data_IF_389240356625
#
_entry.id   IF_389240356625
#
_cell.length_a   1.000
_cell.length_b   1.000
_cell.length_c   1.000
_cell.angle_alpha   90.00
_cell.angle_beta   90.00
_cell.angle_gamma   90.00
#
_symmetry.space_group_name_H-M   'P 1'
#
loop_
_entity.id
_entity.type
_entity.pdbx_description
1 polymer ?
#
# COMPACT_ATOMS: atom_id res chain seq x y z
N UNK A 1 -15.14 -9.80 13.26
CA UNK A 1 -13.94 -8.23 14.00
C UNK A 1 -13.92 -7.65 12.55
N UNK A 2 -14.57 -6.52 12.83
CA UNK A 2 -14.66 -5.43 11.45
C UNK A 2 -12.62 -5.28 11.08
N UNK A 3 -12.01 -5.35 10.33
CA UNK A 3 -11.04 -4.18 9.65
C UNK A 3 -11.37 -2.74 10.70
N UNK A 4 -10.09 -2.20 11.16
CA UNK A 4 -10.45 -0.60 10.94
C UNK A 4 -10.47 0.35 9.50
N UNK A 5 -11.71 0.25 9.23
CA UNK A 5 -11.77 1.39 8.26
C UNK A 5 -11.57 2.91 9.30
N UNK A 6 -10.63 3.46 8.27
CA UNK A 6 -9.84 4.41 8.15
C UNK A 6 -11.00 5.47 8.11
N UNK A 7 -11.17 6.16 9.23
CA UNK A 7 -12.60 7.05 9.50
C UNK A 7 -11.76 8.26 8.31
N UNK A 8 -12.52 9.25 7.92
CA UNK A 8 -12.16 10.27 6.91
C UNK A 8 -12.05 11.32 7.84
N UNK A 9 -12.21 11.42 8.79
CA UNK A 9 -12.27 12.66 10.29
C UNK A 9 -10.07 11.75 10.13
N UNK A 10 -9.85 10.67 10.68
CA UNK A 10 -8.33 10.42 10.99
C UNK A 10 -7.49 10.71 9.89
N UNK A 11 -8.16 10.31 8.35
CA UNK A 11 -7.08 10.82 7.49
C UNK A 11 -6.80 12.40 7.20
N UNK A 12 -7.89 13.11 7.81
CA UNK A 12 -7.75 14.52 7.74
C UNK A 12 -7.17 14.44 8.86
N UNK A 13 -6.85 14.24 9.80
CA UNK A 13 -5.61 14.77 11.03
C UNK A 13 -4.34 14.40 10.96
N UNK A 14 -4.36 13.25 10.02
CA UNK A 14 -2.92 12.84 9.55
C UNK A 14 -1.96 13.90 8.12
N UNK A 15 -3.43 14.82 7.67
CA UNK A 15 -3.18 15.67 6.24
C UNK A 15 -2.59 17.14 6.85
N UNK A 16 -2.56 17.49 8.35
CA UNK A 16 -2.64 18.59 8.96
C UNK A 16 -0.98 19.37 9.16
N UNK A 17 -0.27 18.49 9.06
CA UNK A 17 1.37 18.98 8.93
C UNK A 17 2.43 19.20 7.71
N UNK A 18 2.32 19.61 6.99
CA UNK A 18 3.64 20.24 5.67
C UNK A 18 4.10 18.86 4.96
N UNK A 19 3.11 17.84 4.74
CA UNK A 19 3.38 17.33 3.44
C UNK A 19 2.43 16.82 2.34
N UNK A 20 2.65 17.13 1.16
CA UNK A 20 1.73 17.05 0.71
C UNK A 20 1.74 15.40 0.34
N UNK A 21 0.76 15.14 1.02
CA UNK A 21 0.22 13.81 0.90
C UNK A 21 -0.47 13.36 -0.54
N UNK A 22 0.28 12.12 -1.24
CA UNK A 22 -0.43 11.60 -2.76
C UNK A 22 -1.68 11.16 -2.08
N UNK A 23 -2.93 11.03 -2.59
CA UNK A 23 -4.14 10.56 -2.27
C UNK A 23 -4.75 10.23 -3.66
N UNK A 24 -4.68 8.87 -3.64
CA UNK A 24 -5.47 8.64 -5.21
C UNK A 24 -7.17 8.12 -4.94
N UNK A 25 -7.59 9.23 -5.80
CA UNK A 25 -9.02 8.59 -6.06
C UNK A 25 -9.72 7.32 -6.66
N UNK A 26 -9.89 6.13 -6.13
CA UNK A 26 -10.07 4.54 -6.91
C UNK A 26 -11.53 4.68 -8.04
N UNK A 27 -12.00 4.45 -8.75
CA UNK A 27 -13.12 4.50 -8.99
C UNK A 27 -14.01 3.50 -9.95
N UNK A 28 -14.77 2.45 -9.47
CA UNK A 28 -15.54 1.66 -9.75
C UNK A 28 -16.81 1.19 -9.71
N UNK A 29 -17.49 0.56 -10.11
CA UNK A 29 -19.48 0.10 -9.84
C UNK A 29 -18.90 -1.11 -8.91
N UNK A 30 -17.88 -1.92 -9.03
CA UNK A 30 -17.69 -2.69 -7.88
C UNK A 30 -17.42 -2.26 -6.56
N UNK A 31 -17.83 -2.44 -5.87
CA UNK A 31 -17.40 -2.32 -4.32
C UNK A 31 -16.21 -2.86 -4.19
N UNK A 32 -16.30 -4.45 -4.70
CA UNK A 32 -15.51 -5.44 -4.09
C UNK A 32 -13.83 -5.09 -4.71
N UNK A 33 -14.30 -4.64 -6.33
CA UNK A 33 -13.01 -4.66 -6.81
C UNK A 33 -11.99 -3.10 -6.38
N UNK A 34 -12.96 -1.98 -6.13
CA UNK A 34 -12.15 -0.86 -5.35
C UNK A 34 -11.66 -0.73 -4.36
N UNK A 35 -12.25 -1.64 -3.35
CA UNK A 35 -11.85 -2.01 -1.98
C UNK A 35 -10.31 -2.94 -2.31
N UNK A 36 -10.45 -3.77 -2.97
CA UNK A 36 -9.62 -4.71 -3.17
C UNK A 36 -8.43 -3.99 -3.79
N UNK A 37 -8.38 -3.16 -4.83
CA UNK A 37 -7.30 -2.21 -5.46
C UNK A 37 -6.99 -0.90 -4.50
N UNK A 38 -7.87 -0.75 -3.26
CA UNK A 38 -7.37 0.34 -2.30
C UNK A 38 -6.52 -0.38 -1.21
N UNK A 39 -6.82 -1.44 -0.74
CA UNK A 39 -6.21 -2.67 0.49
C UNK A 39 -4.67 -2.93 -0.37
N UNK A 40 -4.71 -2.44 -1.37
CA UNK A 40 -3.35 -3.12 -1.96
C UNK A 40 -2.41 -1.84 -2.25
N UNK A 41 -3.13 -0.72 -2.62
CA UNK A 41 -2.31 0.64 -2.15
C UNK A 41 -2.05 0.71 -1.16
N UNK A 42 -2.94 0.14 0.05
CA UNK A 42 -2.63 0.78 1.51
C UNK A 42 -1.30 -0.03 2.15
N UNK A 43 -1.04 -1.76 1.25
CA UNK A 43 -0.18 -2.26 1.96
C UNK A 43 1.20 -1.75 1.13
N UNK A 44 0.75 -0.86 -0.14
CA UNK A 44 1.86 -0.06 -0.99
C UNK A 44 2.04 1.31 -0.61
N UNK A 45 1.62 1.32 0.67
CA UNK A 45 2.15 2.67 0.97
C UNK A 45 1.68 3.73 0.76
N UNK A 46 0.12 3.89 0.00
CA UNK A 46 -0.17 4.74 -1.12
C UNK A 46 -1.16 5.01 -0.19
N UNK A 47 -1.64 6.77 -0.54
CA UNK A 47 -3.16 6.79 0.12
C UNK A 47 -4.22 6.55 -1.06
N UNK A 48 -5.24 5.84 -0.58
CA UNK A 48 -6.23 5.81 -1.72
C UNK A 48 -7.81 6.28 -1.31
N UNK A 49 -8.64 6.66 -2.03
CA UNK A 49 -10.24 7.08 -1.29
C UNK A 49 -11.52 6.05 -2.46
N UNK A 50 -11.77 4.75 -2.18
CA UNK A 50 -12.33 3.83 -3.14
C UNK A 50 -13.59 4.75 -2.69
N UNK A 51 -14.32 4.78 -4.34
CA UNK A 51 -15.65 5.33 -4.26
C UNK A 51 -16.19 5.10 -5.84
N UNK A 52 -17.05 4.92 -5.87
CA UNK A 52 -18.36 4.70 -7.14
C UNK A 52 -18.34 6.07 -8.57
N UNK A 53 -18.24 5.53 -9.22
CA UNK A 53 -18.28 6.82 -10.25
C UNK A 53 -19.40 7.88 -10.42
N UNK A 54 -20.39 7.99 -9.99
CA UNK A 54 -21.13 8.65 -9.22
C UNK A 54 -20.97 9.82 -8.12
N UNK A 55 -20.17 8.96 -7.22
CA UNK A 55 -20.00 9.68 -5.89
C UNK A 55 -18.79 10.34 -6.58
N UNK A 56 -17.76 9.72 -7.71
CA UNK A 56 -16.43 10.72 -7.48
C UNK A 56 -16.41 12.05 -8.07
N UNK A 57 -17.67 11.85 -8.94
CA UNK A 57 -17.93 13.48 -9.49
C UNK A 57 -17.98 14.47 -8.07
N UNK A 58 -18.58 14.07 -7.25
CA UNK A 58 -19.30 14.92 -5.84
C UNK A 58 -18.08 14.99 -5.03
N UNK A 59 -16.93 13.38 -5.03
CA UNK A 59 -15.92 14.22 -4.26
C UNK A 59 -14.58 14.22 -4.72
N UNK A 60 -14.49 14.38 -6.15
CA UNK A 60 -12.91 14.81 -6.20
C UNK A 60 -12.80 16.60 -6.27
N UNK A 61 -11.60 16.60 -5.73
CA UNK A 61 -11.18 18.16 -5.33
C UNK A 61 -9.73 18.01 -5.33
N UNK A 62 -9.43 19.13 -4.90
CA UNK A 62 -7.71 19.49 -5.35
C UNK A 62 -6.86 18.51 -3.83
N UNK A 63 -7.46 17.86 -3.13
CA UNK A 63 -7.05 17.37 -2.30
C UNK A 63 -6.40 15.85 -3.06
N UNK A 64 -7.06 15.56 -4.13
CA UNK A 64 -6.77 14.15 -4.94
C UNK A 64 -5.19 14.55 -6.04
N UNK A 65 -4.53 13.72 -5.25
CA UNK A 65 -3.75 13.99 -6.81
C UNK A 65 -3.38 12.78 -7.85
N UNK A 66 -4.13 11.99 -8.16
CA UNK A 66 -4.54 11.49 -9.26
C UNK A 66 -6.16 10.65 -8.75
N UNK A 67 -6.61 10.17 -10.42
CA UNK A 67 -7.34 9.52 -10.53
C UNK A 67 -7.19 8.15 -11.36
N UNK A 68 -7.74 6.79 -10.43
CA UNK A 68 -7.61 5.60 -11.02
C UNK A 68 -8.97 4.71 -11.41
N UNK A 69 -9.56 4.62 -12.49
CA UNK A 69 -10.58 3.97 -13.34
C UNK A 69 -10.35 2.69 -12.95
N UNK A 70 -11.12 1.53 -12.68
CA UNK A 70 -10.61 0.15 -12.83
C UNK A 70 -11.65 -0.19 -13.92
N UNK A 71 -12.61 0.36 -14.51
CA UNK A 71 -13.22 -0.83 -15.31
C UNK A 71 -14.22 0.55 -15.69
N UNK A 72 -14.46 0.96 -17.07
CA UNK A 72 -15.28 1.49 -18.13
C UNK A 72 -16.93 1.13 -17.38
N UNK A 73 -16.47 -0.06 -16.70
CA UNK A 73 -18.75 -0.94 -16.90
C UNK A 73 -19.52 -0.26 -16.05
N UNK A 74 -20.68 0.75 -16.82
CA UNK A 74 -21.94 1.10 -16.03
C UNK A 74 -21.35 2.39 -15.91
N UNK A 75 -20.10 2.64 -16.45
CA UNK A 75 -20.12 4.38 -16.96
C UNK A 75 -20.26 4.70 -18.58
N UNK A 76 -21.58 5.28 -18.92
CA UNK A 76 -22.69 5.47 -20.00
C UNK A 76 -21.58 6.34 -21.34
N UNK A 77 -21.16 7.10 -20.68
CA UNK A 77 -20.47 7.91 -21.73
C UNK A 77 -18.86 8.78 -20.57
N UNK A 78 -17.66 7.85 -20.89
CA UNK A 78 -16.67 7.84 -20.86
C UNK A 78 -15.75 9.08 -20.84
N UNK A 79 -16.03 9.76 -22.44
CA UNK A 79 -15.60 10.83 -22.60
C UNK A 79 -16.36 11.89 -21.93
N UNK A 80 -17.67 12.11 -21.86
CA UNK A 80 -18.21 12.82 -21.15
C UNK A 80 -17.64 12.96 -19.67
N UNK A 81 -17.70 11.37 -18.95
CA UNK A 81 -17.23 11.14 -17.19
C UNK A 81 -15.94 11.80 -17.31
N UNK A 82 -14.86 11.65 -17.87
CA UNK A 82 -13.49 12.09 -18.17
C UNK A 82 -13.45 13.43 -18.16
N UNK A 83 -14.45 13.91 -18.90
CA UNK A 83 -14.13 15.64 -19.04
C UNK A 83 -14.69 16.45 -18.22
N UNK A 84 -15.26 15.92 -17.55
CA UNK A 84 -16.59 16.33 -15.84
C UNK A 84 -15.18 16.32 -14.80
N UNK A 85 -14.69 15.04 -15.07
CA UNK A 85 -13.42 14.79 -13.82
C UNK A 85 -12.27 15.64 -14.00
N UNK A 86 -11.94 16.10 -14.65
CA UNK A 86 -10.94 17.15 -15.46
C UNK A 86 -11.48 18.36 -15.44
N UNK A 87 -12.20 18.74 -15.79
CA UNK A 87 -13.30 20.21 -15.39
C UNK A 87 -12.89 20.33 -13.82
N UNK A 88 -13.58 19.91 -12.67
CA UNK A 88 -13.14 19.79 -11.41
C UNK A 88 -11.95 19.80 -10.88
N UNK A 89 -10.80 19.36 -11.39
CA UNK A 89 -9.41 18.88 -11.28
C UNK A 89 -8.14 18.92 -12.40
N UNK A 90 -7.32 19.69 -12.57
CA UNK A 90 -6.32 19.18 -13.43
C UNK A 90 -5.46 17.77 -12.88
N UNK A 91 -6.41 16.83 -12.78
CA UNK A 91 -5.10 15.97 -12.05
C UNK A 91 -5.00 14.51 -13.21
N UNK A 92 -4.17 14.17 -12.98
CA UNK A 92 -4.24 12.01 -14.24
C UNK A 92 -5.30 11.48 -13.89
N UNK A 93 -5.41 11.41 -14.78
CA UNK A 93 -6.58 9.97 -14.88
C UNK A 93 -5.96 9.00 -15.52
N UNK A 94 -6.15 7.82 -14.34
CA UNK A 94 -5.26 6.13 -15.34
C UNK A 94 -6.54 5.66 -15.33
N UNK A 95 -6.10 4.70 -16.13
CA UNK A 95 -7.13 3.19 -16.05
C UNK A 95 -6.14 2.11 -15.62
N UNK A 96 -7.05 0.90 -15.72
CA UNK A 96 -6.75 -0.42 -15.55
C UNK A 96 -7.36 -1.09 -16.47
N UNK A 97 -7.90 -0.56 -17.33
CA UNK A 97 -8.90 -1.29 -19.06
C UNK A 97 -8.00 -1.01 -20.44
N UNK A 98 -8.06 -2.22 -20.89
CA UNK A 98 -7.43 -1.69 -22.42
C UNK A 98 -8.28 -1.30 -23.04
N UNK A 99 -7.90 -0.22 -24.04
CA UNK A 99 -8.37 0.84 -25.09
C UNK A 99 -8.67 2.32 -24.47
N UNK A 100 -9.08 3.20 -25.46
CA UNK A 100 -9.31 4.46 -25.35
C UNK A 100 -7.80 5.50 -24.74
N UNK A 101 -6.55 4.81 -24.61
CA UNK A 101 -5.34 5.31 -24.29
C UNK A 101 -5.11 6.81 -24.73
N UNK A 102 -5.60 7.30 -25.77
CA UNK A 102 -5.75 8.83 -25.26
C UNK A 102 -6.70 9.52 -24.50
N UNK A 103 -7.66 9.10 -23.50
CA UNK A 103 -8.31 9.72 -22.64
C UNK A 103 -7.41 9.71 -21.75
N UNK A 104 -6.85 9.18 -21.14
CA UNK A 104 -5.91 9.12 -20.44
C UNK A 104 -4.90 9.32 -20.06
N UNK A 105 -3.85 9.84 -19.00
CA UNK A 105 -2.47 9.82 -19.19
C UNK A 105 -1.58 8.96 -18.71
N UNK A 106 -2.30 7.37 -18.72
CA UNK A 106 -1.78 6.47 -18.72
C UNK A 106 -2.56 4.86 -18.77
N UNK A 107 -2.70 4.30 -19.66
CA UNK A 107 -3.37 2.94 -19.17
C UNK A 107 -2.74 1.81 -18.72
N UNK A 108 -2.88 0.97 -17.58
CA UNK A 108 -2.34 -0.02 -17.22
C UNK A 108 -3.10 -1.30 -17.71
N UNK A 109 -2.13 -2.35 -18.40
CA UNK A 109 -2.96 -3.76 -19.06
C UNK A 109 -3.50 -4.47 -17.64
N UNK A 110 -4.93 -4.71 -17.27
CA UNK A 110 -5.28 -5.42 -15.95
C UNK A 110 -5.13 -7.00 -16.41
N UNK A 111 -3.98 -7.42 -16.31
CA UNK A 111 -3.88 -9.23 -15.93
C UNK A 111 -3.72 -9.44 -15.10
N UNK A 112 -3.37 -8.33 -13.82
CA UNK A 112 -3.39 -8.85 -12.35
C UNK A 112 -2.94 -7.73 -11.84
N UNK A 113 -3.94 -7.81 -10.46
CA UNK A 113 -4.44 -6.76 -9.25
C UNK A 113 -2.87 -6.82 -8.93
N UNK A 114 -2.04 -6.29 -9.61
CA UNK A 114 -0.65 -6.66 -8.72
C UNK A 114 -0.08 -5.71 -8.25
N UNK A 115 1.11 -5.44 -7.58
CA UNK A 115 2.15 -4.23 -7.37
C UNK A 115 2.71 -3.51 -7.99
N UNK A 116 2.89 -4.02 -9.69
CA UNK A 116 3.12 -3.78 -10.93
C UNK A 116 2.51 -2.54 -11.27
N UNK A 117 1.03 -2.47 -11.37
CA UNK A 117 0.19 -0.96 -11.02
C UNK A 117 0.58 0.35 -10.74
N UNK A 118 0.16 -0.43 -9.06
CA UNK A 118 0.90 0.76 -7.62
C UNK A 118 2.08 1.55 -8.45
N UNK A 119 3.05 0.16 -8.61
CA UNK A 119 4.76 1.07 -8.86
C UNK A 119 4.44 1.81 -9.96
N UNK A 120 3.43 1.09 -11.51
CA UNK A 120 3.68 2.09 -12.63
C UNK A 120 3.11 3.47 -12.48
N UNK A 121 2.13 3.83 -11.24
CA UNK A 121 1.29 4.71 -10.83
C UNK A 121 2.14 5.65 -10.22
N UNK A 122 2.72 5.13 -9.27
CA UNK A 122 3.22 5.80 -8.57
C UNK A 122 4.99 6.52 -9.47
N UNK A 123 5.54 5.71 -10.19
CA UNK A 123 6.49 6.26 -11.03
C UNK A 123 6.12 7.49 -11.75
N UNK A 124 4.82 7.27 -12.92
CA UNK A 124 4.34 8.26 -13.40
C UNK A 124 4.09 9.81 -12.49
N UNK A 125 3.18 9.45 -11.04
CA UNK A 125 3.72 10.74 -10.17
C UNK A 125 5.07 11.36 -10.08
N UNK A 126 5.61 10.37 -9.66
CA UNK A 126 7.24 10.68 -8.91
C UNK A 126 7.62 11.49 -10.23
N UNK A 127 7.23 11.13 -11.89
CA UNK A 127 7.95 12.33 -13.19
C UNK A 127 7.70 13.50 -13.03
N UNK A 128 6.44 13.81 -12.03
CA UNK A 128 5.25 14.90 -12.59
C UNK A 128 5.72 15.68 -10.62
N UNK A 129 6.81 15.46 -9.96
CA UNK A 129 7.23 15.92 -8.71
C UNK A 129 6.45 15.36 -7.54
N UNK A 130 5.45 14.46 -8.20
CA UNK A 130 4.56 14.09 -6.64
C UNK A 130 5.20 12.80 -5.82
N UNK A 131 5.44 12.93 -4.62
CA UNK A 131 5.83 11.89 -4.15
C UNK A 131 4.84 10.78 -3.35
N UNK A 132 4.76 9.80 -4.27
CA UNK A 132 3.74 9.05 -4.05
C UNK A 132 4.07 7.65 -3.02
N UNK A 133 5.29 7.86 -2.65
CA UNK A 133 5.27 6.20 -2.00
C UNK A 133 5.75 6.44 -0.46
N UNK A 134 4.63 5.57 0.24
CA UNK A 134 4.28 5.63 1.32
C UNK A 134 5.75 5.68 2.30
N UNK A 135 5.70 6.39 3.58
CA UNK A 135 6.56 6.28 4.90
C UNK A 135 6.22 5.19 5.78
N UNK A 136 7.26 4.12 5.88
CA UNK A 136 7.26 2.91 6.32
C UNK A 136 7.69 2.72 7.78
N UNK A 137 7.67 3.49 8.95
CA UNK A 137 8.46 4.06 10.05
C UNK A 137 7.95 3.18 11.42
N UNK A 138 8.64 2.31 12.09
CA UNK A 138 8.07 2.14 13.35
C UNK A 138 9.18 1.18 14.04
N UNK A 139 9.29 1.91 15.29
CA UNK A 139 10.09 1.81 16.64
C UNK A 139 11.68 1.47 16.00
N UNK A 140 11.89 2.30 15.53
CA UNK A 140 12.98 2.86 14.77
C UNK A 140 13.45 2.39 13.36
N UNK A 141 12.76 1.02 12.73
CA UNK A 141 12.85 1.35 11.34
C UNK A 141 12.18 1.97 10.75
N UNK A 142 12.93 2.50 9.68
CA UNK A 142 12.40 2.74 8.11
C UNK A 142 12.87 1.67 7.01
N UNK A 143 11.69 2.11 6.41
CA UNK A 143 11.74 1.16 4.58
C UNK A 143 11.10 2.21 3.78
N UNK A 144 11.32 3.21 3.74
CA UNK A 144 10.45 4.33 3.41
C UNK A 144 10.64 3.52 1.30
N UNK A 145 9.59 3.77 0.94
CA UNK A 145 9.54 3.52 -0.67
C UNK A 145 10.68 4.23 -1.79
N UNK A 146 11.11 5.53 -1.24
CA UNK A 146 12.49 5.88 -2.10
C UNK A 146 13.06 5.39 -1.18
N UNK A 147 13.85 5.40 -0.10
CA UNK A 147 14.95 4.75 0.56
C UNK A 147 15.20 3.68 -0.44
N UNK A 148 16.62 3.51 -0.68
CA UNK A 148 17.39 2.43 -1.24
C UNK A 148 17.52 0.89 -0.68
N UNK A 149 17.65 1.48 0.65
CA UNK A 149 18.15 0.37 1.77
C UNK A 149 17.12 0.61 3.08
N UNK A 150 16.31 -0.16 3.32
CA UNK A 150 15.83 -0.02 5.03
C UNK A 150 17.01 0.27 5.85
N UNK A 151 16.72 0.73 6.86
CA UNK A 151 17.22 1.40 7.85
C UNK A 151 16.49 1.00 9.64
N UNK A 152 17.59 0.83 10.45
CA UNK A 152 17.23 1.06 12.05
C UNK A 152 18.41 1.72 12.73
N UNK A 153 17.57 3.35 12.97
CA UNK A 153 18.25 4.24 13.77
C UNK A 153 19.73 4.22 12.49
N UNK A 154 19.33 4.42 11.58
CA UNK A 154 20.14 4.80 10.53
C UNK A 154 21.51 4.13 10.29
N UNK A 155 21.08 2.79 10.72
CA UNK A 155 21.86 1.60 10.70
C UNK A 155 21.82 1.23 8.70
N UNK A 156 22.09 0.17 8.31
CA UNK A 156 21.34 0.04 6.79
C UNK A 156 21.02 -1.57 7.45
N UNK A 157 19.87 -1.99 7.28
CA UNK A 157 19.61 -3.37 6.83
C UNK A 157 19.94 -4.05 5.44
N UNK A 158 20.64 -4.93 5.48
CA UNK A 158 20.85 -5.66 4.00
C UNK A 158 20.02 -6.26 3.70
N UNK A 159 18.65 -5.80 3.47
CA UNK A 159 17.36 -6.51 3.08
C UNK A 159 17.63 -6.47 0.96
N UNK A 160 16.77 -7.86 0.86
CA UNK A 160 16.89 -8.47 0.05
C UNK A 160 15.41 -7.17 -0.82
N UNK A 161 15.10 -7.18 -2.24
CA UNK A 161 13.84 -6.54 -2.73
C UNK A 161 12.78 -7.22 -1.76
N UNK A 162 12.28 -8.76 -1.84
CA UNK A 162 11.83 -9.36 -1.45
C UNK A 162 11.54 -9.07 0.92
N UNK A 163 12.65 -9.45 0.79
CA UNK A 163 12.29 -9.03 2.18
C UNK A 163 11.89 -7.38 2.37
N UNK A 164 12.59 -6.18 1.79
CA UNK A 164 12.40 -5.25 2.57
C UNK A 164 10.41 -4.91 1.74
N UNK A 165 10.01 -5.84 0.87
CA UNK A 165 8.41 -5.92 0.49
C UNK A 165 8.03 -6.05 1.91
N UNK A 166 8.13 -8.00 2.21
CA UNK A 166 7.69 -8.11 3.54
C UNK A 166 7.69 -7.36 4.82
N UNK A 167 8.92 -6.74 5.15
CA UNK A 167 8.88 -5.35 6.15
C UNK A 167 8.09 -4.80 6.17
N UNK A 168 7.79 -3.92 4.99
CA UNK A 168 7.08 -2.90 4.28
C UNK A 168 5.26 -3.25 4.65
N UNK A 169 5.08 -4.26 3.93
CA UNK A 169 3.46 -5.38 5.19
C UNK A 169 3.61 -5.31 6.25
N UNK A 170 4.48 -5.94 6.87
CA UNK A 170 4.59 -6.21 8.24
C UNK A 170 4.59 -5.06 9.19
N UNK A 171 5.07 -3.67 8.85
CA UNK A 171 5.33 -2.45 9.10
C UNK A 171 3.77 -2.06 9.31
N UNK A 172 2.53 -2.16 7.94
CA UNK A 172 1.52 -1.72 7.83
C UNK A 172 0.21 -2.65 8.74
N UNK A 173 0.64 -3.67 8.75
CA UNK A 173 -0.38 -4.89 8.99
C UNK A 173 -0.43 -4.21 10.90
N UNK A 174 0.62 -3.74 11.09
CA UNK A 174 0.89 -3.30 12.84
C UNK A 174 -0.06 -2.62 13.49
N UNK A 175 -0.29 -2.65 14.59
CA UNK A 175 0.15 -4.09 15.51
C UNK A 175 -0.24 -5.54 15.21
N UNK A 176 -1.33 -5.62 14.28
CA UNK A 176 -2.01 -6.72 14.08
C UNK A 176 -1.12 -7.84 13.16
N UNK A 177 -1.04 -9.11 13.99
CA UNK A 177 -0.31 -10.09 13.21
C UNK A 177 -0.97 -10.52 12.25
N UNK A 178 -0.15 -10.86 11.24
CA UNK A 178 -0.17 -11.35 9.66
C UNK A 178 -0.23 -12.63 9.40
N UNK A 179 -0.85 -13.27 8.97
CA UNK A 179 -0.40 -14.88 8.40
C UNK A 179 0.36 -14.73 7.20
N UNK A 180 1.12 -15.99 6.80
CA UNK A 180 1.91 -16.04 5.88
C UNK A 180 1.16 -16.02 4.22
N UNK A 181 0.35 -16.46 4.45
CA UNK A 181 -1.06 -16.10 3.04
C UNK A 181 -0.96 -15.13 2.80
N UNK A 182 -1.32 -14.39 4.12
CA UNK A 182 -1.54 -12.55 3.80
C UNK A 182 -0.29 -12.12 3.20
N UNK A 183 1.22 -12.44 3.53
CA UNK A 183 2.10 -11.96 3.58
C UNK A 183 2.35 -11.97 2.09
N UNK A 184 2.56 -13.73 1.72
CA UNK A 184 2.48 -13.68 -0.12
C UNK A 184 1.48 -12.67 -1.20
N UNK A 185 0.21 -12.68 -0.83
CA UNK A 185 -0.60 -11.99 -1.62
C UNK A 185 0.02 -10.65 -1.31
N UNK A 186 0.62 -10.27 -0.45
CA UNK A 186 0.88 -8.21 -0.18
C UNK A 186 2.55 -8.34 -1.24
N UNK A 187 3.05 -9.17 -0.65
CA UNK A 187 4.60 -9.25 -0.67
C UNK A 187 4.92 -9.45 -1.79
N UNK A 188 4.76 -10.48 -2.75
CA UNK A 188 5.43 -11.48 -3.41
C UNK A 188 4.25 -10.93 -5.18
N UNK A 189 5.20 -10.61 -6.14
CA UNK A 189 4.64 -10.84 -7.42
C UNK A 189 4.27 -12.22 -7.90
N UNK A 190 3.02 -11.92 -8.46
CA UNK A 190 1.88 -12.97 -8.68
C UNK A 190 2.35 -13.96 -9.94
N UNK A 191 3.79 -13.54 -10.53
CA UNK A 191 4.42 -14.28 -11.65
C UNK A 191 5.06 -15.55 -10.86
N UNK A 192 5.57 -15.32 -9.62
CA UNK A 192 5.91 -16.47 -8.85
C UNK A 192 4.82 -16.98 -7.60
N UNK A 193 4.08 -18.15 -7.93
CA UNK A 193 3.26 -18.92 -6.40
C UNK A 193 4.67 -18.77 -5.15
N UNK A 194 4.92 -18.24 -4.82
CA UNK A 194 5.68 -19.06 -3.55
C UNK A 194 4.94 -19.66 -2.36
N UNK A 195 5.58 -21.12 -1.96
CA UNK A 195 4.88 -21.65 -0.91
C UNK A 195 4.69 -20.73 0.81
N UNK A 196 3.74 -21.03 1.28
CA UNK A 196 3.80 -20.74 2.74
C UNK A 196 5.05 -20.82 3.67
N UNK A 197 5.66 -21.57 2.85
CA UNK A 197 6.94 -22.51 3.84
C UNK A 197 8.09 -21.05 3.03
N UNK A 198 7.95 -20.41 1.87
CA UNK A 198 8.82 -19.74 1.64
C UNK A 198 8.94 -18.17 2.24
N UNK A 199 7.64 -18.12 2.66
CA UNK A 199 7.53 -16.85 4.06
C UNK A 199 8.22 -16.83 5.14
N UNK A 200 8.05 -18.41 5.35
CA UNK A 200 8.89 -18.49 6.98
C UNK A 200 10.45 -18.16 6.50
N UNK A 201 10.97 -18.95 5.68
CA UNK A 201 12.05 -18.73 5.13
C UNK A 201 12.62 -17.45 5.13
N UNK A 202 12.12 -16.77 4.32
CA UNK A 202 12.08 -15.07 4.52
C UNK A 202 12.43 -14.29 5.85
N UNK A 203 11.21 -14.81 6.61
CA UNK A 203 11.17 -14.42 7.83
C UNK A 203 12.50 -14.67 8.82
N UNK A 204 12.67 -16.10 8.78
CA UNK A 204 13.72 -16.40 9.44
C UNK A 204 15.28 -15.61 9.08
N UNK A 205 15.19 -15.54 7.95
CA UNK A 205 16.59 -14.71 7.25
C UNK A 205 16.58 -12.85 7.64
N UNK A 206 15.63 -12.83 7.81
CA UNK A 206 15.68 -11.10 8.45
C UNK A 206 15.29 -11.37 9.47
N UNK A 207 15.32 -11.73 10.24
CA UNK A 207 15.29 -12.09 11.36
C UNK A 207 16.70 -12.18 11.77
N UNK A 208 17.45 -13.01 11.37
CA UNK A 208 18.52 -13.69 11.49
C UNK A 208 19.74 -11.98 11.19
N UNK A 209 19.44 -11.15 9.90
CA UNK A 209 19.73 -9.88 9.54
C UNK A 209 19.73 -8.68 10.62
N UNK A 210 18.50 -8.67 10.87
CA UNK A 210 18.36 -7.69 12.03
C UNK A 210 18.76 -7.68 13.24
N UNK A 211 18.87 -8.81 14.19
CA UNK A 211 19.44 -9.58 15.48
C UNK A 211 21.26 -8.47 15.18
N UNK A 212 21.60 -9.16 14.13
CA UNK A 212 22.95 -9.07 14.09
C UNK A 212 23.58 -7.54 13.72
N UNK A 213 22.63 -6.54 13.65
CA UNK A 213 22.32 -4.99 13.97
C UNK A 213 21.61 -4.68 15.40
N UNK A 214 20.88 -5.37 15.80
CA UNK A 214 20.29 -4.47 16.95
C UNK A 214 20.22 -5.70 18.01
N UNK A 215 21.06 -6.48 17.91
CA UNK A 215 20.83 -7.58 18.95
C UNK A 215 19.33 -8.27 19.52
N UNK A 216 18.25 -8.15 18.66
CA UNK A 216 16.94 -8.43 19.09
C UNK A 216 16.34 -8.86 17.49
N UNK A 217 15.14 -10.19 17.45
CA UNK A 217 14.79 -10.38 16.55
C UNK A 217 13.93 -9.29 15.86
N UNK A 218 13.59 -8.94 15.03
CA UNK A 218 12.56 -8.32 13.89
C UNK A 218 11.00 -8.98 14.03
N UNK A 219 10.89 -9.91 14.07
CA UNK A 219 9.35 -10.23 14.46
C UNK A 219 9.33 -11.08 15.42
N UNK A 220 8.01 -11.51 15.98
CA UNK A 220 7.39 -12.23 16.85
C UNK A 220 6.49 -13.76 16.26
N UNK A 221 6.40 -14.58 16.54
CA UNK A 221 5.49 -15.76 15.91
C UNK A 221 4.36 -15.52 16.70
N UNK A 222 3.12 -14.64 16.21
CA UNK A 222 2.15 -14.88 16.84
C UNK A 222 1.16 -16.26 16.70
N UNK A 223 0.96 -16.98 17.61
CA UNK A 223 0.83 -18.65 17.60
C UNK A 223 -0.23 -19.11 16.35
N UNK A 224 -1.23 -18.80 16.24
CA UNK A 224 -2.08 -18.97 15.09
C UNK A 224 -2.45 -18.15 13.91
N UNK A 225 -1.80 -16.82 14.43
CA UNK A 225 -2.21 -15.88 13.66
C UNK A 225 -1.02 -14.99 12.67
N UNK A 226 0.02 -15.88 12.93
CA UNK A 226 1.55 -15.52 11.89
C UNK A 226 2.41 -14.54 12.72
N UNK A 227 2.82 -13.27 11.62
CA UNK A 227 4.18 -12.45 12.40
C UNK A 227 3.74 -11.47 12.33
N UNK A 228 4.18 -10.77 13.80
CA UNK A 228 3.88 -9.21 14.34
C UNK A 228 5.59 -8.77 14.56
N UNK A 229 5.87 -7.44 14.06
CA UNK A 229 6.74 -6.85 14.06
C UNK A 229 6.65 -6.74 16.01
N UNK A 230 8.44 -7.07 16.19
CA UNK A 230 8.74 -6.96 17.84
C UNK A 230 9.07 -6.37 18.26
N UNK A 231 8.44 -5.05 18.62
CA UNK A 231 8.10 -3.64 19.15
C UNK A 231 8.35 -3.55 20.65
N UNK A 232 8.94 -3.02 21.61
CA UNK A 232 8.82 -3.17 22.97
C UNK A 232 7.48 -3.05 23.49
N UNK A 233 6.41 -2.36 22.61
CA UNK A 233 5.19 -2.62 23.49
C UNK A 233 4.77 -4.33 23.34
N UNK A 234 5.19 -4.82 22.21
CA UNK A 234 4.76 -6.11 21.85
C UNK A 234 5.34 -7.36 22.60
N UNK A 235 6.57 -6.56 22.92
CA UNK A 235 7.79 -7.77 23.83
C UNK A 235 7.25 -7.51 25.14
N UNK A 236 6.94 -6.68 25.93
CA UNK A 236 6.25 -6.37 27.07
C UNK A 236 5.07 -6.68 27.20
N UNK A 237 4.31 -6.50 26.55
CA UNK A 237 2.47 -7.32 26.62
C UNK A 237 2.92 -8.87 26.29
N UNK A 238 3.43 -9.38 25.85
CA UNK A 238 3.77 -10.75 25.83
C UNK A 238 4.67 -11.39 27.11
N UNK A 239 5.28 -10.79 27.51
CA UNK A 239 6.05 -10.78 29.20
C UNK A 239 4.83 -11.08 30.07
N UNK A 240 3.89 -9.75 30.40
CA UNK A 240 2.97 -9.52 30.94
C UNK A 240 1.88 -10.83 30.94
N UNK A 241 1.77 -11.38 29.83
CA UNK A 241 0.50 -12.89 29.72
C UNK A 241 1.27 -14.10 30.25
N UNK A 242 2.74 -14.38 30.66
CA UNK A 242 3.38 -15.32 30.31
C UNK A 242 3.54 -15.20 32.59
N UNK A 243 3.07 -14.56 32.77
CA UNK A 243 3.39 -14.44 34.33
C UNK A 243 2.06 -14.83 34.99
#
# INVERSE_FOLDING_TARGET
>A
MSSPVLTTELIRCIISKERIFVMILITDNSKKRRESVSEMFYYMGILSYPTSPIEALSEISTEYSAVLIISDEGIHDLDDYIGRLRSYAPIPIFSLFEGQDELFDAGFNYTSYSSTVALGIAKHLSERGLRVLGTYRLAGICADADAPIPTYFDKPLKLTKTETMILRYLIRSYPNPTSPTNVLKYAFKASRRPEAASVRTHISVMNKKFLSVTGRPLTLSAAESGYVIATPEIIEARESIKL
#
